data_IF_868754194509
#
_entry.id   IF_868754194509
#
_cell.length_a   1.000
_cell.length_b   1.000
_cell.length_c   1.000
_cell.angle_alpha   90.00
_cell.angle_beta   90.00
_cell.angle_gamma   90.00
#
_symmetry.space_group_name_H-M   'P 1'
#
loop_
_entity.id
_entity.type
_entity.pdbx_description
1 polymer ?
#
# COMPACT_ATOMS: atom_id res chain seq x y z
N UNK A 1 2.18 53.19 4.21
CA UNK A 1 2.23 52.11 3.89
C UNK A 1 3.57 51.62 4.20
N UNK A 2 5.00 51.82 3.31
CA UNK A 2 6.02 51.04 3.07
C UNK A 2 6.75 51.29 5.15
N UNK A 3 6.81 52.27 5.56
CA UNK A 3 7.53 52.59 6.64
C UNK A 3 6.87 51.63 7.70
N UNK A 4 5.64 51.39 7.63
CA UNK A 4 4.81 50.40 8.66
C UNK A 4 5.43 49.14 8.69
N UNK A 5 5.46 48.47 7.25
CA UNK A 5 5.72 47.27 6.06
C UNK A 5 7.05 46.95 7.09
N UNK A 6 8.25 47.75 7.31
CA UNK A 6 9.57 47.44 7.80
C UNK A 6 9.07 47.33 8.93
N UNK A 7 8.39 48.06 9.65
CA UNK A 7 8.23 47.87 11.03
C UNK A 7 7.62 46.78 11.60
N UNK A 8 6.49 46.08 10.76
CA UNK A 8 6.04 45.30 11.22
C UNK A 8 6.80 43.74 11.08
N UNK A 9 7.78 44.15 9.89
CA UNK A 9 8.66 43.05 9.42
C UNK A 9 9.84 42.47 10.90
N UNK A 10 10.10 43.87 11.35
CA UNK A 10 11.07 43.46 12.40
C UNK A 10 10.77 43.12 13.34
N UNK A 11 9.36 43.03 13.58
CA UNK A 11 8.84 42.08 14.70
C UNK A 11 8.43 41.03 14.15
N UNK A 12 7.75 40.34 13.22
CA UNK A 12 7.76 39.24 12.50
C UNK A 12 9.18 38.84 12.58
N UNK A 13 10.33 39.05 12.33
CA UNK A 13 11.42 38.26 12.18
C UNK A 13 11.89 38.27 13.73
N UNK A 14 11.83 38.81 14.37
CA UNK A 14 11.71 38.57 16.24
C UNK A 14 11.11 37.43 16.55
N UNK A 15 10.18 37.29 16.13
CA UNK A 15 9.08 35.95 16.39
C UNK A 15 9.61 34.69 16.35
N UNK A 16 9.86 34.90 14.49
CA UNK A 16 10.36 33.96 14.14
C UNK A 16 11.66 33.43 14.55
N UNK A 17 12.79 34.33 14.38
CA UNK A 17 14.06 34.17 15.41
C UNK A 17 14.17 33.27 16.79
N UNK A 18 12.81 33.73 17.50
CA UNK A 18 12.18 33.05 18.97
C UNK A 18 12.04 31.69 18.77
N UNK A 19 11.49 31.08 17.21
CA UNK A 19 11.17 29.91 17.09
C UNK A 19 9.44 29.69 17.54
N UNK A 20 8.85 31.27 17.20
CA UNK A 20 7.47 31.46 17.33
C UNK A 20 6.71 31.56 15.88
N UNK A 21 5.38 31.20 15.50
CA UNK A 21 5.23 30.85 14.39
C UNK A 21 3.73 32.53 14.55
N UNK A 22 4.09 33.62 13.74
CA UNK A 22 3.64 34.78 13.74
C UNK A 22 2.35 34.37 12.84
N UNK A 23 0.86 34.53 12.95
CA UNK A 23 -0.06 34.85 12.35
C UNK A 23 -0.41 36.27 12.18
N UNK A 24 -0.03 37.48 11.06
CA UNK A 24 -0.47 38.20 11.25
C UNK A 24 -2.24 38.86 10.75
N UNK A 25 -2.29 39.72 10.79
CA UNK A 25 -3.68 39.89 10.61
C UNK A 25 -4.15 41.51 9.91
N UNK A 26 -4.70 41.69 8.71
CA UNK A 26 -5.21 42.51 7.69
C UNK A 26 -5.65 43.86 8.81
N UNK A 27 -5.26 44.96 8.13
CA UNK A 27 -5.86 46.05 9.19
C UNK A 27 -7.30 46.80 9.04
N UNK A 28 -8.77 47.13 9.56
CA UNK A 28 -9.78 46.93 8.98
C UNK A 28 -9.78 48.09 8.21
N UNK A 29 -10.59 48.28 7.75
CA UNK A 29 -11.12 49.40 7.30
C UNK A 29 -11.79 50.80 8.18
N UNK A 30 -11.59 52.35 8.08
CA UNK A 30 -11.94 53.06 8.95
C UNK A 30 -12.18 54.39 8.50
N UNK A 31 -12.99 55.12 9.12
CA UNK A 31 -13.98 55.92 8.76
C UNK A 31 -12.84 57.36 8.96
N UNK A 32 -13.27 58.50 8.37
CA UNK A 32 -12.47 59.88 8.32
C UNK A 32 -10.95 59.63 8.22
N UNK A 33 -10.75 58.91 6.93
CA UNK A 33 -9.52 59.06 6.27
C UNK A 33 -9.60 58.89 4.66
N UNK A 34 -8.83 59.46 3.61
CA UNK A 34 -9.00 59.30 2.41
C UNK A 34 -9.55 58.19 2.03
N UNK A 35 -10.56 57.37 1.38
CA UNK A 35 -10.68 56.09 0.91
C UNK A 35 -9.73 55.95 0.19
N UNK A 36 -9.39 54.03 0.64
CA UNK A 36 -8.49 53.51 0.33
C UNK A 36 -7.33 53.12 1.21
N UNK A 37 -7.02 54.05 1.78
CA UNK A 37 -5.50 54.57 2.54
C UNK A 37 -5.50 53.16 3.33
N UNK A 38 -6.79 52.52 4.23
CA UNK A 38 -6.53 51.71 5.11
C UNK A 38 -6.38 50.32 4.02
N UNK A 39 -7.03 50.67 2.93
CA UNK A 39 -6.11 49.37 2.21
C UNK A 39 -4.85 49.31 1.75
N UNK A 40 -4.37 49.99 1.57
CA UNK A 40 -2.53 50.68 1.09
C UNK A 40 -2.08 49.70 2.25
N UNK A 41 -2.46 49.61 3.43
CA UNK A 41 -1.60 49.21 4.78
C UNK A 41 -2.02 47.45 4.64
N UNK A 42 -3.18 47.22 4.74
CA UNK A 42 -3.81 45.93 4.53
C UNK A 42 -2.83 45.07 3.13
N UNK A 43 -2.81 45.75 2.27
CA UNK A 43 -1.70 45.29 1.46
C UNK A 43 -0.47 45.21 1.45
N UNK A 44 0.27 46.35 2.27
CA UNK A 44 1.77 45.88 3.01
C UNK A 44 1.62 45.09 3.95
N UNK A 45 0.33 44.64 4.86
CA UNK A 45 0.42 42.93 5.31
C UNK A 45 0.50 42.16 4.46
N UNK A 46 -0.01 41.85 3.72
CA UNK A 46 -0.63 41.03 2.14
C UNK A 46 0.87 40.60 2.45
N UNK A 47 1.88 41.71 1.58
CA UNK A 47 3.38 41.54 1.01
C UNK A 47 3.88 41.19 2.00
N UNK A 48 3.47 41.16 3.09
CA UNK A 48 4.85 40.67 4.24
C UNK A 48 4.29 39.19 4.55
N UNK A 49 3.39 39.11 4.46
CA UNK A 49 2.98 37.44 4.83
C UNK A 49 3.49 36.66 4.02
N UNK A 50 3.35 37.36 2.50
CA UNK A 50 4.08 36.16 1.31
C UNK A 50 5.31 36.54 1.25
N UNK A 51 5.91 37.74 1.56
CA UNK A 51 7.33 37.78 1.31
C UNK A 51 8.02 36.91 2.67
N UNK A 52 7.52 36.85 3.76
CA UNK A 52 8.33 35.91 5.04
C UNK A 52 7.91 34.31 5.27
N UNK A 53 6.58 34.40 4.12
CA UNK A 53 6.10 32.80 3.99
C UNK A 53 5.37 32.67 5.15
N UNK A 54 4.49 33.29 6.10
CA UNK A 54 3.72 33.51 7.25
C UNK A 54 2.27 33.68 6.84
N UNK A 55 1.46 32.42 7.61
CA UNK A 55 -0.02 33.07 8.04
C UNK A 55 -0.62 33.96 8.28
N UNK A 56 -1.60 34.55 7.45
CA UNK A 56 -2.15 35.76 6.94
C UNK A 56 -3.64 35.42 7.67
N UNK A 57 -4.46 36.55 8.32
CA UNK A 57 -5.87 36.72 8.71
C UNK A 57 -6.37 37.60 7.94
N UNK A 58 -6.77 37.21 6.80
CA UNK A 58 -7.81 38.55 6.28
C UNK A 58 -8.83 39.68 6.47
N UNK A 59 -8.32 40.07 7.37
CA UNK A 59 -9.85 40.51 8.09
C UNK A 59 -10.30 41.91 7.01
N UNK A 60 -9.58 42.45 6.57
CA UNK A 60 -9.94 43.49 5.91
C UNK A 60 -10.48 43.59 4.90
N UNK A 61 -10.20 42.38 3.66
CA UNK A 61 -10.79 41.98 2.34
C UNK A 61 -12.32 41.15 2.49
N UNK A 62 -12.28 40.44 3.94
CA UNK A 62 -13.59 40.14 4.21
C UNK A 62 -14.52 40.87 4.85
N UNK A 63 -13.77 42.03 5.72
CA UNK A 63 -14.60 42.83 5.79
C UNK A 63 -16.07 43.92 4.61
N UNK A 64 -14.91 44.03 3.30
CA UNK A 64 -15.46 44.85 2.59
C UNK A 64 -16.21 43.69 1.39
N UNK A 65 -16.02 41.98 1.44
CA UNK A 65 -16.54 41.19 0.97
C UNK A 65 -17.99 41.30 1.22
N UNK A 66 -17.54 41.04 2.62
CA UNK A 66 -19.62 41.08 3.34
C UNK A 66 -20.41 42.37 3.51
N UNK A 67 -19.68 43.54 3.31
CA UNK A 67 -20.12 44.53 3.28
C UNK A 67 -19.76 45.87 2.23
N UNK A 68 -19.88 45.54 1.34
CA UNK A 68 -19.17 46.66 -0.18
C UNK A 68 -19.20 47.64 -0.12
N UNK A 69 -18.92 48.55 -0.85
CA UNK A 69 -19.75 49.99 -1.11
C UNK A 69 -19.67 50.60 0.19
N UNK A 70 -18.67 50.44 1.21
CA UNK A 70 -18.45 51.12 2.77
C UNK A 70 -19.65 50.93 3.43
N UNK A 71 -20.57 49.80 3.17
CA UNK A 71 -21.83 49.34 4.78
C UNK A 71 -21.10 49.05 5.42
N UNK A 72 -19.83 48.52 5.26
CA UNK A 72 -18.92 47.87 6.64
C UNK A 72 -19.24 49.29 7.69
N UNK A 73 -19.22 50.30 7.54
CA UNK A 73 -19.12 51.83 8.63
C UNK A 73 -20.23 51.75 9.43
N UNK A 74 -20.51 52.21 10.40
CA UNK A 74 -21.77 51.70 11.24
C UNK A 74 -22.49 50.07 11.28
N UNK A 75 -21.42 49.37 10.62
CA UNK A 75 -22.28 47.49 11.07
C UNK A 75 -21.09 46.85 11.59
N UNK A 76 -19.97 46.74 10.67
CA UNK A 76 -18.75 45.91 11.19
C UNK A 76 -17.57 46.63 11.88
N UNK A 77 -17.57 47.59 11.12
CA UNK A 77 -17.13 48.78 12.28
C UNK A 77 -18.30 49.91 12.80
N UNK A 78 -17.76 49.67 13.91
CA UNK A 78 -18.75 50.57 15.28
C UNK A 78 -19.12 52.15 14.75
N UNK A 79 -19.92 52.62 15.38
CA UNK A 79 -20.61 54.28 14.89
C UNK A 79 -19.04 55.11 15.59
N UNK A 80 -18.36 54.40 16.01
CA UNK A 80 -17.02 55.68 16.16
C UNK A 80 -16.04 55.41 14.85
N UNK A 81 -16.70 54.52 14.02
CA UNK A 81 -15.68 54.61 12.74
C UNK A 81 -14.24 53.75 12.64
N UNK A 82 -13.95 53.61 13.91
CA UNK A 82 -12.41 52.98 14.27
C UNK A 82 -12.44 51.48 14.76
N UNK A 83 -13.31 51.09 15.92
CA UNK A 83 -13.20 49.92 16.59
C UNK A 83 -14.11 49.12 16.14
N UNK A 84 -13.89 47.68 15.80
CA UNK A 84 -15.01 46.74 15.28
C UNK A 84 -16.50 46.65 16.14
N UNK A 85 -17.23 46.37 15.63
CA UNK A 85 -18.59 46.51 16.52
C UNK A 85 -18.80 45.23 17.38
N UNK A 86 -19.45 45.82 18.63
CA UNK A 86 -19.79 44.75 19.51
C UNK A 86 -21.04 44.45 19.93
N UNK A 87 -21.92 43.94 18.77
CA UNK A 87 -23.35 44.02 19.29
C UNK A 87 -24.36 42.84 19.13
N UNK A 88 -23.24 41.91 19.30
CA UNK A 88 -23.61 40.09 18.98
C UNK A 88 -23.80 39.83 20.60
N UNK A 89 -24.23 38.85 20.97
CA UNK A 89 -24.41 37.89 22.02
C UNK A 89 -23.40 36.84 21.82
N UNK A 90 -22.48 36.42 23.08
CA UNK A 90 -21.35 36.05 22.80
C UNK A 90 -21.75 34.63 22.21
N UNK A 91 -20.63 33.77 21.42
CA UNK A 91 -20.53 32.97 20.76
C UNK A 91 -21.55 32.28 20.11
N UNK A 92 -22.31 33.40 19.05
CA UNK A 92 -23.09 33.33 17.92
C UNK A 92 -22.19 33.41 16.65
N UNK A 93 -21.78 32.42 15.75
CA UNK A 93 -20.93 32.46 14.84
C UNK A 93 -21.86 32.87 13.35
N UNK A 94 -23.38 32.85 13.62
CA UNK A 94 -23.95 32.79 12.35
C UNK A 94 -23.14 33.66 11.14
N UNK A 95 -24.66 33.51 9.74
CA UNK A 95 -23.55 34.62 9.00
C UNK A 95 -23.84 36.01 9.38
N UNK A 96 -25.58 35.90 9.38
CA UNK A 96 -25.94 37.32 10.04
C UNK A 96 -24.57 37.77 10.99
N UNK A 97 -24.33 37.23 12.08
CA UNK A 97 -23.67 37.76 13.12
C UNK A 97 -22.27 38.25 12.39
N UNK A 98 -21.90 37.29 11.52
CA UNK A 98 -20.43 37.40 10.99
C UNK A 98 -20.37 38.81 9.93
N UNK A 99 -21.76 38.57 9.36
CA UNK A 99 -21.94 39.88 8.30
C UNK A 99 -22.50 41.74 9.33
N UNK A 100 -22.28 41.35 10.64
CA UNK A 100 -23.19 42.27 11.11
C UNK A 100 -22.12 42.76 12.74
N UNK A 101 -21.66 42.21 12.72
CA UNK A 101 -20.16 42.22 14.39
C UNK A 101 -18.99 42.26 13.58
N UNK A 102 -18.73 43.30 13.88
CA UNK A 102 -16.90 43.09 13.55
C UNK A 102 -16.23 42.27 14.91
N UNK A 103 -16.50 42.38 16.25
CA UNK A 103 -15.75 41.46 17.14
C UNK A 103 -15.57 39.80 16.83
N UNK A 104 -16.83 39.35 16.28
CA UNK A 104 -17.87 38.14 15.92
C UNK A 104 -16.68 37.86 14.82
N UNK A 105 -16.97 38.46 14.20
CA UNK A 105 -16.06 38.55 12.60
C UNK A 105 -14.68 38.09 12.64
N UNK A 106 -14.00 38.80 13.49
CA UNK A 106 -12.54 39.08 14.00
C UNK A 106 -12.34 37.59 14.79
N UNK A 107 -13.15 37.36 16.03
CA UNK A 107 -12.71 36.12 16.64
C UNK A 107 -13.12 34.82 15.80
N UNK A 108 -14.14 35.23 15.08
CA UNK A 108 -14.13 33.51 14.41
C UNK A 108 -12.82 33.62 13.05
N UNK A 109 -12.56 34.63 12.41
CA UNK A 109 -11.45 34.36 11.89
C UNK A 109 -9.87 34.02 12.48
N UNK A 110 -9.75 34.57 13.26
CA UNK A 110 -8.83 34.10 14.54
C UNK A 110 -8.86 33.17 15.03
N UNK A 111 -9.93 32.01 15.71
CA UNK A 111 -9.69 30.78 15.37
C UNK A 111 -9.74 30.00 14.24
N UNK A 112 -10.04 30.03 13.43
CA UNK A 112 -10.03 29.61 11.77
C UNK A 112 -8.50 29.53 11.88
N UNK A 113 -8.19 30.66 12.02
CA UNK A 113 -6.64 30.84 11.12
C UNK A 113 -5.59 30.48 12.09
N UNK A 114 -6.18 30.09 13.55
CA UNK A 114 -5.15 29.10 14.28
C UNK A 114 -5.24 28.28 14.55
N UNK A 115 -6.63 27.60 13.68
CA UNK A 115 -6.92 26.06 13.89
C UNK A 115 -6.09 26.01 12.36
N UNK A 116 -5.97 26.42 11.56
CA UNK A 116 -5.45 26.15 10.14
C UNK A 116 -4.48 26.04 10.67
N UNK A 117 -3.47 26.78 11.55
CA UNK A 117 -1.46 26.67 11.52
C UNK A 117 -1.58 25.50 12.62
N UNK A 118 -2.43 25.07 13.48
CA UNK A 118 -2.59 24.28 14.41
C UNK A 118 -2.53 22.74 13.73
N UNK A 119 -3.69 22.37 12.46
CA UNK A 119 -3.69 21.06 11.92
C UNK A 119 -2.62 21.18 10.91
N UNK A 120 -2.00 21.83 10.60
CA UNK A 120 -0.61 21.74 9.60
C UNK A 120 0.80 21.87 9.82
N UNK A 121 0.83 22.51 11.27
CA UNK A 121 2.55 22.62 11.65
C UNK A 121 2.59 21.96 12.88
N UNK A 122 1.34 22.08 13.87
CA UNK A 122 1.56 21.48 15.26
C UNK A 122 1.01 19.96 15.55
N UNK A 123 -0.39 19.87 14.97
CA UNK A 123 -0.79 18.14 15.17
C UNK A 123 -0.31 17.49 14.36
N UNK A 124 0.39 16.60 14.67
CA UNK A 124 0.93 15.44 14.52
C UNK A 124 -0.31 14.33 14.79
N UNK A 125 -0.79 13.98 13.19
CA UNK A 125 -1.82 12.60 13.76
C UNK A 125 -1.59 11.40 14.77
N UNK A 126 -2.59 11.10 15.60
CA UNK A 126 -1.58 9.65 16.33
C UNK A 126 -2.00 9.06 15.34
N UNK A 127 -0.61 8.52 15.55
CA UNK A 127 -0.35 7.19 15.15
C UNK A 127 -1.25 5.84 14.91
N UNK A 128 -1.47 5.24 14.02
CA UNK A 128 -2.64 4.24 13.94
C UNK A 128 -2.37 3.11 14.81
N UNK A 129 -3.16 2.41 15.53
CA UNK A 129 -2.96 1.27 16.42
C UNK A 129 -2.14 0.15 15.21
N UNK A 130 -1.26 -0.27 16.06
CA UNK A 130 -0.27 -1.47 15.30
C UNK A 130 -0.82 -2.27 14.21
N UNK A 131 -1.17 -2.74 13.06
CA UNK A 131 -1.84 -3.74 12.31
C UNK A 131 -0.79 -4.53 11.67
N UNK A 132 -1.14 -5.73 11.38
CA UNK A 132 -0.53 -6.49 10.81
C UNK A 132 -1.31 -7.87 9.77
N UNK A 133 -0.92 -7.77 8.44
CA UNK A 133 -1.25 -9.20 7.53
C UNK A 133 -0.38 -9.89 6.87
N UNK A 134 -0.45 -11.31 7.16
CA UNK A 134 0.82 -12.21 6.26
C UNK A 134 -0.64 -12.48 4.99
N UNK A 135 0.49 -12.49 3.91
CA UNK A 135 0.11 -12.72 2.79
C UNK A 135 0.79 -13.95 2.55
N UNK A 136 0.71 -14.81 1.72
CA UNK A 136 1.33 -15.83 0.40
C UNK A 136 1.22 -16.17 -0.82
N UNK A 137 2.34 -16.23 -1.32
CA UNK A 137 2.33 -16.99 -3.09
C UNK A 137 3.10 -18.49 -3.05
N UNK A 138 2.08 -19.15 -4.07
CA UNK A 138 2.50 -20.36 -4.23
C UNK A 138 2.97 -20.75 -5.41
N UNK A 139 4.14 -21.24 -5.99
CA UNK A 139 5.14 -21.68 -6.58
C UNK A 139 5.33 -22.92 -6.85
N UNK A 140 4.63 -23.96 -8.70
CA UNK A 140 5.20 -25.46 -8.07
C UNK A 140 6.77 -25.66 -8.94
N UNK A 141 7.12 -26.14 -8.80
CA UNK A 141 8.63 -27.08 -9.82
C UNK A 141 9.38 -27.86 -9.60
N UNK A 142 8.92 -28.83 -10.27
CA UNK A 142 9.75 -30.19 -10.62
C UNK A 142 9.27 -31.27 -9.45
N UNK A 143 7.97 -30.88 -8.59
CA UNK A 143 7.75 -32.11 -7.97
C UNK A 143 7.26 -31.34 -6.38
N UNK A 144 7.81 -29.96 -6.09
CA UNK A 144 8.06 -29.67 -4.91
C UNK A 144 7.06 -28.14 -4.96
N UNK A 145 6.31 -27.92 -4.19
CA UNK A 145 6.00 -26.32 -3.94
C UNK A 145 6.82 -25.26 -3.14
N UNK A 146 6.40 -24.22 -3.89
CA UNK A 146 7.61 -22.94 -2.93
C UNK A 146 6.76 -22.10 -2.46
N UNK A 147 6.63 -21.60 -1.12
CA UNK A 147 5.63 -20.93 -0.48
C UNK A 147 6.18 -19.80 -0.32
N UNK A 148 6.11 -18.20 -0.35
CA UNK A 148 6.51 -17.24 -0.31
C UNK A 148 5.66 -16.19 0.97
N UNK A 149 6.18 -16.07 1.77
CA UNK A 149 5.21 -15.16 2.79
C UNK A 149 5.54 -13.66 3.07
N UNK A 150 4.64 -12.67 2.86
CA UNK A 150 4.96 -11.35 2.84
C UNK A 150 3.91 -10.79 4.26
N UNK A 151 4.60 -9.65 5.01
CA UNK A 151 4.22 -8.82 5.68
C UNK A 151 3.61 -7.62 5.14
N UNK A 152 2.15 -6.91 5.50
CA UNK A 152 1.82 -5.61 5.41
C UNK A 152 2.00 -5.13 6.99
N UNK A 153 2.08 -3.79 7.12
CA UNK A 153 1.78 -3.13 8.51
C UNK A 153 0.67 -2.44 8.44
N UNK A 154 0.44 -2.31 7.14
CA UNK A 154 -1.31 -1.78 6.84
C UNK A 154 -2.02 -0.36 7.09
N UNK A 155 -1.09 0.60 7.34
CA UNK A 155 -1.21 1.93 7.74
C UNK A 155 0.28 3.31 7.29
N UNK A 156 0.50 2.49 5.61
CA UNK A 156 1.12 3.46 5.30
C UNK A 156 3.02 3.81 5.57
N UNK A 157 2.85 3.28 6.50
CA UNK A 157 4.01 3.49 7.48
C UNK A 157 5.74 2.96 7.18
N UNK A 158 6.83 2.76 7.22
CA UNK A 158 7.85 1.90 7.29
C UNK A 158 8.08 1.21 8.51
N UNK A 159 8.30 0.08 8.35
CA UNK A 159 7.80 -0.66 9.94
C UNK A 159 9.04 -2.17 10.36
N UNK A 160 9.23 -2.20 11.09
CA UNK A 160 10.67 -3.26 11.77
C UNK A 160 9.01 -4.12 12.40
N UNK A 161 9.75 -5.57 12.04
CA UNK A 161 8.69 -6.63 12.75
C UNK A 161 9.94 -7.48 13.18
N UNK A 162 9.06 -8.14 14.29
CA UNK A 162 10.11 -9.34 14.97
C UNK A 162 9.10 -10.56 14.70
N UNK A 163 9.73 -11.62 14.32
CA UNK A 163 9.22 -12.54 13.31
C UNK A 163 9.29 -13.60 13.87
N UNK A 164 8.63 -14.70 14.97
CA UNK A 164 8.79 -15.91 15.04
C UNK A 164 7.96 -17.07 14.41
N UNK A 165 8.21 -17.51 13.62
CA UNK A 165 7.12 -18.55 12.90
C UNK A 165 7.86 -20.13 12.85
N UNK A 166 6.80 -21.24 13.47
CA UNK A 166 7.17 -22.59 13.12
C UNK A 166 5.93 -23.18 11.44
N UNK A 167 6.64 -23.93 10.58
CA UNK A 167 6.05 -24.69 9.64
C UNK A 167 5.62 -26.49 10.00
N UNK A 168 4.64 -26.66 9.41
CA UNK A 168 4.62 -28.05 9.45
C UNK A 168 3.88 -28.58 8.27
N UNK A 169 4.19 -29.81 8.12
CA UNK A 169 3.06 -30.23 6.90
C UNK A 169 1.80 -30.66 7.11
N UNK A 170 0.75 -30.45 6.23
CA UNK A 170 -0.58 -30.98 6.83
C UNK A 170 -1.05 -31.55 5.48
N UNK A 171 -2.36 -32.69 6.12
CA UNK A 171 -2.74 -33.35 5.00
C UNK A 171 -1.99 -34.66 4.34
N UNK A 172 -0.73 -34.61 4.52
CA UNK A 172 0.42 -35.58 4.06
C UNK A 172 1.44 -35.02 3.45
N UNK A 173 1.60 -33.69 3.69
CA UNK A 173 2.51 -32.82 3.05
C UNK A 173 3.48 -32.81 4.01
N UNK A 174 4.78 -32.53 2.87
CA UNK A 174 6.03 -32.68 4.09
C UNK A 174 6.94 -31.24 3.71
N UNK A 175 7.57 -30.44 4.79
CA UNK A 175 8.33 -29.38 4.70
C UNK A 175 9.23 -30.12 3.84
N UNK A 176 10.46 -30.14 2.78
CA UNK A 176 11.74 -29.93 2.53
C UNK A 176 12.55 -29.31 2.97
N UNK A 177 12.47 -27.82 3.23
CA UNK A 177 13.38 -27.09 3.40
C UNK A 177 12.80 -25.49 3.65
N UNK A 178 13.22 -24.57 4.50
CA UNK A 178 13.11 -23.78 5.02
C UNK A 178 14.19 -22.50 4.72
N UNK A 179 14.02 -21.39 4.27
CA UNK A 179 14.83 -20.20 4.47
C UNK A 179 14.54 -18.79 4.37
N UNK A 180 14.56 -18.02 5.64
CA UNK A 180 14.54 -17.33 5.68
C UNK A 180 15.34 -15.87 5.35
N UNK A 181 15.08 -15.08 4.49
CA UNK A 181 16.20 -13.92 4.05
C UNK A 181 15.56 -12.60 4.50
N UNK A 182 14.32 -12.31 5.03
CA UNK A 182 13.96 -10.78 5.58
C UNK A 182 13.81 -10.11 4.13
N UNK A 183 13.88 -8.49 4.50
CA UNK A 183 13.56 -7.77 3.19
C UNK A 183 14.45 -7.94 2.04
N UNK A 184 14.96 -8.93 1.60
CA UNK A 184 15.26 -8.73 0.32
C UNK A 184 14.30 -9.41 -0.48
N UNK A 185 14.16 -8.83 -2.01
CA UNK A 185 13.96 -9.19 -2.71
C UNK A 185 14.60 -10.50 -3.79
N UNK A 186 14.31 -11.24 -3.49
CA UNK A 186 14.55 -12.85 -4.21
C UNK A 186 14.53 -12.35 -5.86
N UNK A 187 13.64 -11.92 -6.09
CA UNK A 187 13.20 -11.41 -7.48
C UNK A 187 13.46 -10.95 -8.10
N UNK A 188 14.94 -10.16 -8.06
CA UNK A 188 15.78 -9.54 -8.96
C UNK A 188 17.11 -9.95 -9.64
N UNK A 189 16.92 -9.86 -11.36
CA UNK A 189 18.28 -10.29 -12.09
C UNK A 189 19.56 -9.71 -11.42
N UNK A 190 19.47 -8.53 -10.88
CA UNK A 190 20.68 -8.10 -10.02
C UNK A 190 21.18 -8.71 -8.82
N UNK A 191 20.34 -9.45 -8.06
CA UNK A 191 20.43 -10.38 -7.02
C UNK A 191 21.11 -11.53 -7.77
N UNK A 192 20.77 -12.18 -8.58
CA UNK A 192 21.80 -13.30 -9.25
C UNK A 192 23.37 -13.23 -9.38
N UNK A 193 23.56 -11.86 -10.16
CA UNK A 193 24.73 -11.85 -10.36
C UNK A 193 25.79 -12.00 -8.84
N UNK A 194 25.36 -11.40 -7.32
CA UNK A 194 25.74 -11.61 -6.51
C UNK A 194 26.38 -12.94 -5.81
N UNK A 195 25.38 -14.14 -6.41
CA UNK A 195 25.18 -15.53 -5.91
C UNK A 195 26.57 -15.89 -6.90
N UNK A 196 26.66 -15.22 -8.50
CA UNK A 196 27.50 -15.46 -9.25
C UNK A 196 28.51 -15.28 -9.28
N UNK A 197 29.40 -14.49 -8.01
CA UNK A 197 30.56 -14.45 -7.72
C UNK A 197 30.98 -15.56 -7.00
N UNK A 198 30.26 -16.64 -6.52
CA UNK A 198 30.75 -18.25 -5.98
C UNK A 198 31.45 -19.02 -7.23
N UNK A 199 32.25 -19.62 -7.27
CA UNK A 199 32.95 -20.63 -8.42
C UNK A 199 32.30 -21.56 -8.95
N UNK A 200 32.52 -20.90 -10.41
CA UNK A 200 31.39 -21.68 -11.54
C UNK A 200 30.62 -22.58 -11.36
N UNK A 201 29.67 -22.78 -11.65
CA UNK A 201 27.97 -23.06 -11.79
C UNK A 201 27.54 -23.20 -12.96
N UNK A 202 27.14 -24.63 -13.76
CA UNK A 202 26.43 -24.47 -14.69
C UNK A 202 24.95 -24.36 -14.47
N UNK A 203 24.40 -23.00 -14.17
CA UNK A 203 23.29 -22.76 -14.18
C UNK A 203 22.08 -23.42 -15.47
N UNK A 204 21.68 -24.05 -15.14
CA UNK A 204 20.56 -25.42 -15.30
C UNK A 204 19.17 -25.48 -14.61
N UNK A 205 18.09 -24.51 -15.57
CA UNK A 205 16.90 -24.17 -14.50
C UNK A 205 16.33 -25.67 -14.63
N UNK A 206 16.09 -27.05 -15.17
CA UNK A 206 15.84 -28.07 -14.75
C UNK A 206 16.87 -28.80 -13.76
N UNK A 207 17.97 -28.24 -13.35
CA UNK A 207 18.31 -28.44 -12.20
C UNK A 207 18.94 -27.69 -11.43
N UNK A 208 18.43 -26.62 -11.30
CA UNK A 208 19.03 -25.76 -10.37
C UNK A 208 17.92 -24.61 -10.07
N UNK A 209 16.78 -25.38 -9.62
CA UNK A 209 15.73 -25.16 -9.17
C UNK A 209 16.47 -24.86 -7.31
N UNK A 210 16.21 -23.66 -6.52
CA UNK A 210 16.81 -24.03 -5.53
C UNK A 210 15.91 -24.90 -4.14
N UNK A 211 14.98 -25.31 -4.55
CA UNK A 211 14.72 -26.65 -3.85
C UNK A 211 15.20 -27.35 -3.86
N UNK A 212 16.46 -27.90 -4.52
CA UNK A 212 16.99 -29.80 -4.17
C UNK A 212 18.66 -29.11 -4.06
N UNK A 213 19.19 -27.91 -3.74
CA UNK A 213 20.63 -27.62 -3.29
C UNK A 213 20.91 -27.23 -1.68
N UNK A 214 21.45 -27.59 -0.43
CA UNK A 214 21.56 -27.13 0.54
C UNK A 214 21.66 -25.29 0.63
N UNK A 215 20.97 -24.50 0.50
CA UNK A 215 21.30 -23.35 1.14
C UNK A 215 22.25 -23.20 1.89
N UNK A 216 23.66 -22.20 0.72
CA UNK A 216 24.91 -22.18 1.42
C UNK A 216 24.98 -21.70 3.01
N UNK A 217 25.74 -22.55 3.63
CA UNK A 217 25.91 -22.66 5.10
C UNK A 217 26.60 -21.12 5.56
N UNK A 218 26.95 -20.28 4.20
CA UNK A 218 28.25 -19.12 4.78
C UNK A 218 27.78 -18.20 4.01
N UNK A 219 26.41 -18.06 4.13
CA UNK A 219 25.52 -16.11 4.17
C UNK A 219 25.72 -16.13 5.62
N UNK A 220 27.05 -15.52 5.78
CA UNK A 220 26.62 -14.70 7.46
C UNK A 220 25.11 -13.92 7.74
N UNK A 221 24.36 -14.95 8.04
CA UNK A 221 23.28 -14.54 8.65
C UNK A 221 23.02 -12.98 9.00
N UNK A 222 22.89 -12.14 8.60
CA UNK A 222 22.54 -10.83 9.04
C UNK A 222 21.99 -10.85 10.41
N UNK A 223 22.46 -10.13 11.30
CA UNK A 223 22.51 -10.24 12.57
C UNK A 223 20.90 -9.90 13.01
N UNK A 224 20.11 -11.15 13.57
CA UNK A 224 19.08 -11.03 13.85
C UNK A 224 18.76 -12.31 13.52
N UNK A 225 19.44 -13.76 12.05
CA UNK A 225 18.00 -14.21 11.78
C UNK A 225 19.00 -15.79 12.57
N UNK A 226 17.79 -16.70 13.07
CA UNK A 226 17.96 -17.81 13.58
C UNK A 226 16.99 -18.46 12.98
N UNK A 227 17.32 -19.66 12.30
CA UNK A 227 16.92 -20.65 11.62
C UNK A 227 16.85 -21.84 12.21
N UNK A 228 15.90 -22.75 12.39
CA UNK A 228 15.75 -24.52 13.21
C UNK A 228 14.94 -25.12 12.06
N UNK A 229 14.66 -26.54 12.15
CA UNK A 229 14.42 -27.67 10.73
C UNK A 229 13.08 -27.06 10.05
N UNK A 230 11.93 -26.48 10.98
CA UNK A 230 11.09 -25.52 10.42
C UNK A 230 10.28 -24.46 11.05
N UNK A 231 11.38 -23.98 11.48
CA UNK A 231 11.15 -22.57 11.94
C UNK A 231 12.15 -21.74 11.85
N UNK A 232 12.13 -20.37 12.12
CA UNK A 232 12.64 -19.11 11.93
C UNK A 232 12.30 -18.05 12.96
N UNK A 233 13.18 -17.32 13.37
CA UNK A 233 12.93 -16.22 13.98
C UNK A 233 13.78 -15.09 13.50
N UNK A 234 13.11 -14.14 12.68
CA UNK A 234 13.88 -12.77 12.37
C UNK A 234 13.65 -11.22 12.73
N UNK A 235 14.68 -10.73 12.19
CA UNK A 235 14.08 -8.93 12.22
C UNK A 235 14.03 -8.79 11.07
N UNK A 236 12.34 -8.32 10.26
CA UNK A 236 11.99 -7.86 8.85
C UNK A 236 11.66 -6.38 9.10
N UNK A 237 12.21 -5.77 8.11
CA UNK A 237 11.68 -4.44 7.86
C UNK A 237 11.37 -4.29 6.79
N UNK A 238 10.18 -3.24 6.47
CA UNK A 238 9.70 -3.05 5.10
C UNK A 238 10.80 -2.50 4.01
N UNK A 239 11.89 -1.54 4.80
CA UNK A 239 12.98 -0.56 3.74
C UNK A 239 12.49 0.75 3.81
N UNK A 240 13.25 1.54 3.17
CA UNK A 240 13.62 2.48 3.84
C UNK A 240 12.63 3.57 2.32
N UNK A 241 11.63 3.06 1.96
CA UNK A 241 11.08 3.31 1.03
C UNK A 241 8.74 3.22 -0.05
N UNK A 242 8.51 3.60 0.94
CA UNK A 242 7.29 3.48 0.21
C UNK A 242 6.58 1.93 -0.04
N UNK A 243 7.41 0.98 0.59
CA UNK A 243 6.69 -0.27 0.84
C UNK A 243 6.37 -0.36 1.74
N UNK A 244 4.91 -1.10 2.10
CA UNK A 244 4.36 -1.67 3.24
C UNK A 244 4.52 -2.97 3.16
N UNK A 245 5.03 -3.36 2.64
CA UNK A 245 5.12 -5.46 2.85
C UNK A 245 7.18 -5.68 2.92
N UNK A 246 7.35 -6.40 4.11
CA UNK A 246 8.27 -7.04 4.40
C UNK A 246 8.44 -8.60 3.81
N UNK A 247 9.35 -9.26 2.92
CA UNK A 247 9.27 -10.51 2.52
C UNK A 247 9.97 -10.71 3.94
N UNK A 248 9.44 -12.55 3.67
CA UNK A 248 9.70 -13.11 5.15
C UNK A 248 10.61 -14.32 5.22
N UNK A 249 10.12 -15.16 4.57
CA UNK A 249 10.61 -16.81 4.01
C UNK A 249 10.54 -17.54 2.29
N UNK A 250 10.61 -18.41 2.68
CA UNK A 250 11.07 -19.43 1.49
C UNK A 250 10.68 -20.57 2.27
N UNK A 251 9.72 -21.13 1.87
CA UNK A 251 9.30 -22.73 2.05
C UNK A 251 9.10 -23.71 1.42
N UNK A 252 9.72 -24.63 1.10
CA UNK A 252 9.62 -25.92 0.25
C UNK A 252 9.14 -27.38 0.67
N UNK A 253 7.90 -27.55 0.42
CA UNK A 253 7.33 -28.55 0.59
C UNK A 253 6.37 -29.29 -0.68
N UNK A 254 6.40 -30.71 0.23
CA UNK A 254 5.45 -31.47 -0.93
C UNK A 254 3.75 -31.44 -1.13
N UNK A 255 3.36 -30.34 -0.20
CA UNK A 255 1.45 -30.59 -0.38
C UNK A 255 1.14 -29.63 0.95
N UNK A 256 0.37 -29.26 1.17
CA UNK A 256 -0.17 -28.93 2.51
C UNK A 256 0.44 -28.18 3.55
N UNK A 257 0.46 -27.16 4.02
CA UNK A 257 1.27 -26.62 4.79
C UNK A 257 0.43 -25.66 6.23
N UNK A 258 0.95 -26.65 7.51
CA UNK A 258 0.17 -25.94 8.36
C UNK A 258 1.50 -24.53 9.01
N UNK A 259 1.33 -23.59 9.07
CA UNK A 259 2.15 -22.50 10.04
C UNK A 259 1.16 -22.02 11.63
N UNK A 260 2.73 -21.30 12.54
CA UNK A 260 2.28 -20.53 13.33
C UNK A 260 3.28 -20.01 14.14
N UNK A 261 2.31 -19.01 14.49
CA UNK A 261 3.80 -18.50 15.47
C UNK A 261 3.17 -16.38 15.94
N UNK A 262 3.88 -16.17 16.12
CA UNK A 262 3.79 -14.44 17.03
C UNK A 262 4.95 -13.30 15.84
N UNK A 263 3.79 -12.26 15.59
CA UNK A 263 4.82 -11.10 14.99
C UNK A 263 4.55 -10.35 15.54
N UNK A 264 5.71 -9.40 16.00
CA UNK A 264 5.18 -8.23 17.01
C UNK A 264 6.04 -6.88 16.24
N UNK A 265 4.68 -5.68 16.26
CA UNK A 265 5.20 -4.68 15.32
C UNK A 265 4.80 -3.67 16.81
N UNK A 266 5.86 -2.45 16.89
CA UNK A 266 6.05 -1.40 17.89
C UNK A 266 5.36 -1.90 19.50
N UNK A 267 6.22 -3.33 19.88
CA UNK A 267 5.76 -3.70 20.87
C UNK A 267 4.35 -4.49 21.56
N UNK A 268 3.77 -4.48 19.85
CA UNK A 268 2.72 -5.06 19.68
C UNK A 268 2.42 -6.74 19.51
N UNK A 269 2.26 -7.68 20.12
CA UNK A 269 2.53 -8.81 19.88
C UNK A 269 1.45 -9.48 18.99
N UNK A 270 0.88 -10.35 17.65
CA UNK A 270 -0.15 -10.47 16.89
C UNK A 270 0.18 -12.46 16.51
N UNK A 271 -0.47 -13.37 17.36
CA UNK A 271 -0.82 -14.42 17.10
C UNK A 271 -1.01 -14.68 15.77
N UNK A 272 -0.33 -15.61 15.57
CA UNK A 272 -1.13 -15.64 13.87
C UNK A 272 -1.07 -17.57 14.14
N UNK A 273 -1.83 -18.43 13.15
CA UNK A 273 -1.68 -19.40 12.60
C UNK A 273 -2.82 -19.84 11.32
N UNK A 274 -2.50 -21.10 10.36
CA UNK A 274 -3.23 -20.86 9.48
C UNK A 274 -2.57 -22.30 8.66
N UNK A 275 -3.94 -22.99 7.51
CA UNK A 275 -3.22 -24.05 6.53
C UNK A 275 -3.02 -22.89 5.52
N UNK A 276 -2.20 -23.51 4.70
CA UNK A 276 -2.04 -23.39 3.52
C UNK A 276 -2.30 -24.54 2.23
N UNK A 277 -3.20 -24.97 1.43
CA UNK A 277 -4.05 -25.78 0.74
C UNK A 277 -2.78 -25.47 -0.31
N UNK A 278 -2.00 -26.63 -0.94
CA UNK A 278 -1.39 -26.58 -2.00
C UNK A 278 -2.00 -27.38 -3.21
N UNK A 279 -2.45 -26.47 -4.45
CA UNK A 279 -3.24 -26.90 -5.45
C UNK A 279 -2.84 -27.93 -6.27
N UNK A 280 -3.47 -29.10 -6.57
CA UNK A 280 -3.07 -29.92 -7.52
C UNK A 280 -2.16 -29.60 -8.72
N UNK A 281 -1.04 -30.63 -9.34
CA UNK A 281 -0.24 -29.76 -10.22
C UNK A 281 -1.05 -30.62 -11.73
N UNK A 282 -1.39 -29.38 -11.97
CA UNK A 282 -2.37 -29.33 -14.08
C UNK A 282 -3.64 -28.66 -13.06
N UNK A 283 -4.41 -28.63 -11.82
CA UNK A 283 -5.33 -27.85 -11.90
C UNK A 283 -5.20 -25.97 -12.15
N UNK A 284 -5.62 -26.15 -13.60
CA UNK A 284 -5.45 -24.95 -13.48
C UNK A 284 -7.07 -23.60 -13.37
N UNK A 285 -7.67 -24.36 -12.68
CA UNK A 285 -9.32 -23.52 -12.50
C UNK A 285 -9.04 -23.56 -11.28
N UNK A 286 -8.02 -24.11 -10.03
CA UNK A 286 -8.08 -23.59 -8.48
C UNK A 286 -9.88 -24.99 -8.39
N UNK A 287 -10.18 -25.49 -8.48
CA UNK A 287 -11.13 -26.50 -8.19
C UNK A 287 -10.70 -27.98 -7.37
N UNK A 288 -9.85 -27.83 -7.40
CA UNK A 288 -9.13 -29.33 -6.71
C UNK A 288 -9.34 -30.38 -7.22
N UNK A 289 -9.53 -30.16 -8.75
CA UNK A 289 -9.77 -31.49 -9.63
C UNK A 289 -8.59 -31.19 -10.73
N UNK A 290 -7.95 -32.10 -11.34
CA UNK A 290 -7.09 -32.23 -12.59
C UNK A 290 -7.76 -32.68 -13.68
N UNK A 291 -8.40 -32.04 -14.53
CA UNK A 291 -10.07 -32.62 -15.18
C UNK A 291 -9.62 -32.01 -16.47
N UNK A 292 -10.80 -32.67 -17.13
CA UNK A 292 -11.29 -31.79 -18.65
C UNK A 292 -11.06 -30.71 -18.94
N UNK A 293 -11.92 -29.76 -18.21
CA UNK A 293 -11.49 -28.11 -17.72
C UNK A 293 -10.21 -27.32 -17.77
N UNK A 294 -9.41 -28.47 -16.95
CA UNK A 294 -8.30 -27.96 -17.16
C UNK A 294 -7.04 -28.05 -18.50
N UNK A 295 -7.47 -29.28 -19.06
CA UNK A 295 -7.45 -29.48 -20.75
C UNK A 295 -7.82 -28.25 -21.43
N UNK A 296 -8.89 -27.56 -20.86
CA UNK A 296 -9.39 -26.98 -21.76
C UNK A 296 -8.77 -25.24 -21.86
N UNK A 297 -8.73 -25.05 -19.84
CA UNK A 297 -7.32 -23.96 -20.46
C UNK A 297 -6.11 -23.94 -20.77
N UNK A 298 -5.32 -25.12 -20.30
CA UNK A 298 -3.96 -25.39 -21.16
C UNK A 298 -3.84 -25.17 -22.85
N UNK A 299 -5.28 -25.54 -23.48
CA UNK A 299 -5.31 -25.72 -24.92
C UNK A 299 -5.55 -24.90 -25.55
N UNK A 300 -6.42 -23.50 -24.97
CA UNK A 300 -6.53 -22.73 -25.16
C UNK A 300 -5.55 -21.27 -24.68
N UNK A 301 -4.27 -21.73 -24.60
CA UNK A 301 -3.03 -20.93 -23.49
C UNK A 301 -2.01 -21.36 -24.73
N UNK A 302 -1.98 -22.69 -25.50
CA UNK A 302 -1.13 -23.47 -25.83
C UNK A 302 -0.06 -23.04 -26.88
N UNK A 303 1.20 -22.58 -26.67
CA UNK A 303 2.10 -21.67 -26.90
C UNK A 303 2.24 -20.49 -26.60
N UNK A 304 0.87 -20.00 -25.54
CA UNK A 304 1.12 -18.70 -24.98
C UNK A 304 2.09 -18.39 -23.69
N UNK A 305 2.51 -17.01 -23.71
CA UNK A 305 3.82 -16.80 -23.17
C UNK A 305 3.12 -15.76 -21.92
N UNK A 306 3.46 -15.88 -20.34
CA UNK A 306 3.36 -14.85 -19.24
C UNK A 306 1.70 -15.61 -18.58
N UNK A 307 1.42 -16.65 -19.26
CA UNK A 307 0.06 -17.08 -19.34
C UNK A 307 -0.19 -17.20 -17.27
N UNK A 308 1.08 -17.66 -17.17
CA UNK A 308 1.01 -18.34 -15.42
C UNK A 308 -0.38 -19.45 -15.42
N UNK A 309 -0.05 -20.15 -14.01
CA UNK A 309 -0.47 -20.79 -13.18
C UNK A 309 -2.12 -21.26 -14.10
N UNK A 310 -2.85 -20.12 -13.95
CA UNK A 310 -4.48 -19.89 -14.24
C UNK A 310 -4.60 -20.30 -15.67
N UNK A 311 -3.13 -19.75 -16.43
CA UNK A 311 -2.79 -19.99 -18.12
C UNK A 311 -2.24 -21.58 -18.03
N UNK A 312 -2.46 -22.37 -17.27
CA UNK A 312 -1.87 -23.62 -17.74
C UNK A 312 -0.13 -23.97 -17.19
N UNK A 313 0.62 -22.61 -17.40
CA UNK A 313 1.86 -23.00 -16.95
C UNK A 313 2.18 -22.86 -15.46
N UNK A 314 1.81 -24.65 -15.67
CA UNK A 314 2.21 -25.30 -14.33
C UNK A 314 3.38 -25.56 -13.90
N UNK A 315 4.60 -25.35 -14.49
CA UNK A 315 6.10 -25.85 -14.18
C UNK A 315 6.71 -24.59 -14.39
N UNK A 316 5.97 -23.38 -14.18
CA UNK A 316 6.26 -21.78 -14.27
C UNK A 316 7.37 -21.40 -14.90
N UNK A 317 7.41 -22.13 -16.00
CA UNK A 317 8.97 -21.48 -17.34
C UNK A 317 8.50 -20.45 -17.67
N UNK A 318 7.19 -19.98 -17.65
CA UNK A 318 6.40 -18.40 -18.50
C UNK A 318 5.77 -19.12 -20.11
N UNK A 319 5.41 -20.19 -20.33
CA UNK A 319 4.81 -20.86 -21.37
C UNK A 319 3.89 -22.01 -21.31
N UNK A 320 2.84 -22.17 -21.30
CA UNK A 320 2.16 -23.33 -21.21
C UNK A 320 1.86 -24.38 -22.87
N UNK A 321 2.72 -25.03 -22.13
CA UNK A 321 3.51 -26.12 -23.68
C UNK A 321 3.24 -27.62 -23.24
N UNK A 322 3.70 -28.28 -23.97
CA UNK A 322 3.74 -29.67 -23.82
C UNK A 322 4.29 -30.57 -22.70
N UNK A 323 5.34 -30.06 -21.73
CA UNK A 323 5.96 -30.07 -20.53
C UNK A 323 4.28 -30.10 -19.51
N UNK A 324 3.78 -29.15 -19.67
CA UNK A 324 2.50 -28.58 -18.38
C UNK A 324 1.54 -29.37 -18.88
N UNK A 325 1.43 -29.91 -19.91
CA UNK A 325 0.49 -31.05 -20.58
C UNK A 325 0.72 -32.29 -20.02
N UNK A 326 2.02 -32.83 -19.92
CA UNK A 326 2.59 -34.11 -19.25
C UNK A 326 2.50 -33.81 -17.86
N UNK A 327 2.44 -32.78 -16.88
CA UNK A 327 2.28 -32.70 -15.75
C UNK A 327 0.54 -32.69 -15.86
N UNK A 328 -0.72 -32.06 -16.34
CA UNK A 328 -2.01 -32.16 -16.41
C UNK A 328 -2.18 -33.87 -16.14
N UNK A 329 -1.55 -34.21 -17.30
CA UNK A 329 -1.66 -35.66 -17.55
C UNK A 329 -1.03 -36.61 -16.77
N UNK A 330 -0.74 -36.20 -15.78
CA UNK A 330 0.37 -37.11 -14.74
C UNK A 330 -0.89 -37.22 -13.37
N UNK A 331 -1.60 -35.89 -13.35
CA UNK A 331 -2.01 -35.62 -12.04
C UNK A 331 -3.68 -35.89 -12.64
N UNK A 332 -4.00 -36.30 -13.75
CA UNK A 332 -5.06 -35.86 -13.91
C UNK A 332 -6.03 -36.88 -13.12
N UNK A 333 -7.27 -36.20 -12.21
CA UNK A 333 -8.20 -36.91 -11.03
C UNK A 333 -9.59 -36.40 -11.28
N UNK A 334 -10.30 -36.35 -12.10
CA UNK A 334 -11.19 -36.01 -12.71
C UNK A 334 -12.45 -36.09 -11.67
N UNK A 335 -13.48 -35.12 -11.50
CA UNK A 335 -14.11 -34.85 -10.34
C UNK A 335 -15.14 -35.76 -10.58
N UNK A 336 -15.43 -36.20 -9.28
CA UNK A 336 -16.64 -37.58 -8.56
C UNK A 336 -17.88 -36.85 -9.52
N UNK A 337 -18.42 -37.66 -10.50
CA UNK A 337 -19.30 -37.80 -11.45
C UNK A 337 -19.33 -36.50 -12.41
N UNK A 338 -18.15 -36.28 -12.41
CA UNK A 338 -18.08 -35.19 -13.82
C UNK A 338 -17.93 -36.04 -15.10
N UNK A 339 -18.41 -35.35 -16.41
CA UNK A 339 -19.14 -35.97 -17.37
C UNK A 339 -17.67 -35.86 -18.49
N UNK A 340 -16.91 -37.25 -18.56
CA UNK A 340 -15.78 -37.61 -19.57
C UNK A 340 -16.27 -37.05 -20.73
N UNK A 341 -16.14 -36.24 -21.58
CA UNK A 341 -16.44 -35.99 -22.92
C UNK A 341 -15.97 -37.15 -23.54
N UNK A 342 -16.67 -37.77 -24.13
CA UNK A 342 -16.58 -39.45 -24.90
C UNK A 342 -16.00 -38.99 -26.17
N UNK A 343 -14.63 -39.63 -26.06
CA UNK A 343 -14.03 -39.55 -27.10
C UNK A 343 -14.58 -39.82 -28.94
N UNK A 344 -14.91 -39.05 -29.37
CA UNK A 344 -15.38 -39.00 -30.67
C UNK A 344 -15.31 -40.07 -31.83
N UNK A 345 -14.65 -41.46 -31.15
CA UNK A 345 -14.33 -42.40 -31.35
C UNK A 345 -15.59 -43.52 -31.96
N UNK A 346 -17.13 -42.96 -30.75
CA UNK A 346 -18.17 -43.53 -30.71
C UNK A 346 -18.74 -43.17 -32.44
N UNK A 347 -18.92 -41.79 -32.67
CA UNK A 347 -18.75 -41.20 -33.81
C UNK A 347 -18.39 -41.78 -35.11
N UNK A 348 -16.65 -41.73 -34.63
CA UNK A 348 -16.50 -42.56 -36.26
C UNK A 348 -16.39 -43.74 -36.46
N UNK A 349 -17.05 -44.91 -35.04
CA UNK A 349 -17.42 -46.36 -35.10
C UNK A 349 -18.74 -46.19 -36.11
N UNK A 350 -19.71 -45.69 -35.33
CA UNK A 350 -21.33 -44.75 -36.36
C UNK A 350 -20.97 -44.27 -38.13
N UNK A 351 -19.81 -43.67 -38.36
CA UNK A 351 -19.99 -43.52 -39.61
C UNK A 351 -18.79 -44.55 -40.26
N UNK A 352 -18.10 -45.09 -39.67
CA UNK A 352 -17.20 -46.67 -40.21
C UNK A 352 -18.09 -47.48 -40.04
N UNK A 353 -18.90 -47.56 -39.23
CA UNK A 353 -20.03 -48.85 -39.84
C UNK A 353 -21.12 -48.45 -41.46
N UNK A 354 -21.47 -46.88 -41.15
CA UNK A 354 -22.39 -46.59 -41.73
C UNK A 354 -21.76 -46.92 -43.70
N UNK A 355 -20.04 -46.20 -43.48
CA UNK A 355 -19.24 -46.43 -44.67
C UNK A 355 -19.30 -47.70 -45.03
N UNK A 356 -19.22 -48.59 -44.07
CA UNK A 356 -19.20 -50.58 -44.95
C UNK A 356 -20.47 -50.99 -45.00
N UNK A 357 -21.29 -49.96 -44.79
CA UNK A 357 -23.06 -50.55 -44.67
C UNK A 357 -23.39 -50.24 -46.26
N UNK A 358 -22.85 -48.76 -46.74
CA UNK A 358 -23.07 -48.35 -48.04
C UNK A 358 -22.19 -49.20 -49.45
N UNK A 359 -21.05 -49.73 -48.97
CA UNK A 359 -19.97 -50.51 -49.46
C UNK A 359 -20.79 -52.01 -49.77
N UNK A 360 -21.59 -52.29 -48.92
CA UNK A 360 -22.25 -53.97 -49.20
C UNK A 360 -23.31 -53.59 -49.69
N UNK A 361 -24.30 -52.44 -50.68
CA UNK A 361 -25.64 -52.23 -51.37
C UNK A 361 -25.58 -52.04 -52.50
#
# INVERSE_FOLDING_TARGET
AGTYKENLRQVVQACLANGTIPIITTIPPRRGYTPGVTDTYADAVRALALEEEIPLIEYNGEIHTRRPGGTWDGTLISGDGVHPSNTAPTGDFSETMLSTNGYTLRNWMTLHGAHEVWEQVIYEPPVPPPNVTLTHDIKYVGGTYGLTFTLDGGDGVEADFLVDMTFTGDGGGQIQQVQAFGAMDVDSDNMAAWFDATPEANYDMDLDSYFFQPFPANLTDPPGIIEGPNSYYIMADTGAAEYEDAGLAYIACTGDVAYSGTITRRGVAFPLSGTIDAPPPGDANGDDYVDGLDYVVWSNNYLQADVGWAGADFNGDGIADGLDYVMWSNFYSPQPGGIVPEPTSALLLVLGAWALRRRRG
#
